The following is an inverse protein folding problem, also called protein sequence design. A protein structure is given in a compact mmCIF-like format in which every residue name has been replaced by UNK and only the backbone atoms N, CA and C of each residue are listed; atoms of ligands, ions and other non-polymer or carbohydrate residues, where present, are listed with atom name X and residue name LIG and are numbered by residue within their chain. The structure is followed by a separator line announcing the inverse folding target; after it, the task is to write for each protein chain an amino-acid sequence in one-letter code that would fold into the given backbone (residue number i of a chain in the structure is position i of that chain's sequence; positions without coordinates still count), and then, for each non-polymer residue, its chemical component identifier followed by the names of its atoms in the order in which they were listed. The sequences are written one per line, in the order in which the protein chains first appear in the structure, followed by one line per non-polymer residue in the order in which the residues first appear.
data_IF_779665086872
#
_entry.id   IF_779665086872
#
_cell.length_a   1.000
_cell.length_b   1.000
_cell.length_c   1.000
_cell.angle_alpha   90.00
_cell.angle_beta   90.00
_cell.angle_gamma   90.00
#
_symmetry.space_group_name_H-M   'P 1'
#
loop_
_entity.id
_entity.type
_entity.pdbx_description
1 polymer ?
#
# COMPACT_ATOMS: atom_id res chain seq x y z
N UNK A 1 -25.64 -0.67 21.36
CA UNK A 1 -24.64 -0.04 20.93
C UNK A 1 -24.00 0.35 22.39
N UNK A 2 -23.22 0.09 23.49
CA UNK A 2 -22.53 1.46 24.42
C UNK A 2 -21.80 2.41 23.24
N UNK A 3 -21.83 3.56 24.28
CA UNK A 3 -20.71 4.78 23.93
C UNK A 3 -19.34 4.36 23.16
N UNK A 4 -18.63 3.59 23.98
CA UNK A 4 -18.04 3.08 23.61
C UNK A 4 -18.08 2.05 22.44
N UNK A 5 -18.78 1.44 21.90
CA UNK A 5 -19.05 0.45 20.40
C UNK A 5 -19.42 1.88 19.89
N UNK A 6 -20.24 2.55 19.97
CA UNK A 6 -20.76 3.44 18.93
C UNK A 6 -19.36 4.55 18.67
N UNK A 7 -18.45 4.64 19.29
CA UNK A 7 -17.09 5.62 19.00
C UNK A 7 -16.08 4.73 18.85
N UNK A 8 -15.80 3.68 19.00
CA UNK A 8 -14.93 3.02 18.80
C UNK A 8 -14.91 1.97 17.56
N UNK A 9 -15.89 1.76 17.17
CA UNK A 9 -16.34 0.73 16.00
C UNK A 9 -15.33 1.15 14.54
N UNK A 10 -14.76 -0.02 13.83
CA UNK A 10 -14.45 0.05 12.32
C UNK A 10 -15.18 -0.09 11.25
N UNK A 11 -16.38 0.30 11.49
CA UNK A 11 -17.60 -0.48 10.34
C UNK A 11 -16.79 0.17 9.32
N UNK A 12 -16.83 0.17 7.88
CA UNK A 12 -16.51 0.70 6.55
C UNK A 12 -17.62 0.99 6.31
N UNK A 13 -16.91 1.61 4.73
CA UNK A 13 -17.89 2.52 4.19
C UNK A 13 -18.41 3.88 4.47
N UNK A 14 -17.40 4.30 5.35
CA UNK A 14 -17.69 5.68 6.46
C UNK A 14 -16.53 6.36 5.80
N UNK A 15 -17.26 7.74 5.93
CA UNK A 15 -16.21 9.24 5.52
C UNK A 15 -16.35 10.29 6.03
N UNK A 16 -15.74 10.56 6.97
CA UNK A 16 -15.76 12.00 8.22
C UNK A 16 -15.07 13.50 6.92
N UNK A 17 -16.45 14.46 7.23
CA UNK A 17 -16.28 15.59 6.28
C UNK A 17 -16.44 16.82 7.07
N UNK A 18 -15.42 17.65 7.20
CA UNK A 18 -15.22 19.27 7.41
C UNK A 18 -16.13 19.93 6.15
N UNK A 19 -17.21 20.75 6.94
CA UNK A 19 -17.99 21.90 5.94
C UNK A 19 -18.28 23.02 6.75
N UNK A 20 -18.47 23.90 5.52
CA UNK A 20 -19.03 25.41 6.23
C UNK A 20 -20.71 25.18 6.21
N UNK A 21 -20.96 25.44 7.44
CA UNK A 21 -22.32 25.05 7.56
C UNK A 21 -23.22 25.65 5.86
N UNK A 22 -23.17 26.53 5.38
CA UNK A 22 -23.42 27.47 3.88
C UNK A 22 -23.58 26.22 3.04
N UNK A 23 -22.48 25.12 3.01
CA UNK A 23 -22.66 24.68 1.80
C UNK A 23 -23.48 23.49 2.06
N UNK A 24 -24.23 23.05 3.61
CA UNK A 24 -24.37 21.59 3.97
C UNK A 24 -25.73 21.47 2.73
N UNK A 25 -26.76 21.99 2.42
CA UNK A 25 -27.92 21.74 1.87
C UNK A 25 -27.36 21.26 0.45
N UNK A 26 -26.51 21.92 0.10
CA UNK A 26 -25.89 21.38 -1.48
C UNK A 26 -25.36 20.64 -1.44
N UNK A 27 -24.72 19.71 -0.58
CA UNK A 27 -23.95 18.33 -0.46
C UNK A 27 -24.71 16.96 0.30
N UNK A 28 -25.78 17.65 0.87
CA UNK A 28 -27.20 16.99 0.95
C UNK A 28 -27.99 16.78 -0.24
N UNK A 29 -28.18 17.97 -0.80
CA UNK A 29 -28.90 17.43 -2.06
C UNK A 29 -28.25 16.41 -2.69
N UNK A 30 -26.78 16.35 -3.09
CA UNK A 30 -25.96 15.62 -3.54
C UNK A 30 -26.02 13.72 -3.47
N UNK A 31 -26.06 14.33 -1.65
CA UNK A 31 -25.66 12.54 -1.28
C UNK A 31 -27.51 11.94 -1.19
N UNK A 32 -28.53 12.87 -1.35
CA UNK A 32 -29.75 12.61 -1.38
C UNK A 32 -30.31 11.94 -2.86
N UNK A 33 -29.77 12.53 -3.85
CA UNK A 33 -29.54 12.33 -5.04
C UNK A 33 -28.49 11.10 -5.34
N UNK A 34 -27.96 10.62 -4.60
CA UNK A 34 -26.87 9.68 -4.88
C UNK A 34 -27.36 8.62 -3.79
N UNK A 35 -28.26 8.53 -2.88
CA UNK A 35 -28.53 7.82 -2.25
C UNK A 35 -27.47 7.42 -1.06
N UNK A 36 -26.47 8.46 -0.72
CA UNK A 36 -25.46 7.98 0.12
C UNK A 36 -26.33 8.50 1.46
N UNK A 37 -26.07 7.57 2.50
CA UNK A 37 -26.83 8.74 4.10
C UNK A 37 -25.56 9.54 4.13
N UNK A 38 -26.24 10.96 4.82
CA UNK A 38 -25.33 11.86 5.24
C UNK A 38 -25.98 12.26 6.82
N UNK A 39 -24.91 12.32 7.87
CA UNK A 39 -25.47 12.82 8.85
C UNK A 39 -24.76 13.82 9.47
N UNK A 40 -25.33 15.01 9.55
CA UNK A 40 -24.30 15.95 10.90
C UNK A 40 -24.10 15.67 12.32
N UNK A 41 -22.79 15.02 12.70
CA UNK A 41 -22.63 14.28 14.10
C UNK A 41 -22.06 15.42 15.09
N UNK A 42 -21.74 16.68 14.47
CA UNK A 42 -20.83 17.81 15.15
C UNK A 42 -21.10 19.09 14.99
N UNK A 43 -20.28 20.02 15.67
CA UNK A 43 -19.72 21.02 14.99
C UNK A 43 -18.17 20.92 15.28
N UNK A 44 -17.46 22.43 14.80
CA UNK A 44 -16.51 22.36 15.49
C UNK A 44 -16.52 23.87 15.67
N UNK A 45 -15.44 23.97 17.00
CA UNK A 45 -15.77 24.89 18.32
C UNK A 45 -14.39 25.84 18.29
N UNK A 46 -13.40 25.23 17.69
CA UNK A 46 -12.45 25.81 17.35
C UNK A 46 -11.32 26.00 19.34
N UNK A 47 -12.13 25.64 20.19
CA UNK A 47 -11.33 25.21 21.21
C UNK A 47 -10.40 24.20 21.61
N UNK A 48 -10.23 23.46 21.02
CA UNK A 48 -9.50 22.08 20.92
C UNK A 48 -9.94 21.26 21.69
N UNK A 49 -11.16 20.84 22.02
CA UNK A 49 -11.45 20.08 23.36
C UNK A 49 -12.88 19.02 22.23
N UNK A 50 -12.02 18.12 23.02
CA UNK A 50 -13.31 16.67 22.47
C UNK A 50 -14.61 16.19 23.23
N UNK A 51 -15.41 16.65 22.79
CA UNK A 51 -17.04 16.05 23.35
C UNK A 51 -17.69 15.36 22.91
N UNK A 52 -17.95 14.02 23.10
CA UNK A 52 -19.26 13.23 22.13
C UNK A 52 -20.05 13.52 23.61
N UNK A 53 -21.52 13.76 23.21
CA UNK A 53 -22.94 13.56 23.68
C UNK A 53 -23.40 12.50 23.11
N UNK A 54 -24.24 11.18 23.83
CA UNK A 54 -24.99 10.56 23.66
C UNK A 54 -26.39 11.42 23.65
N UNK A 55 -27.28 10.32 23.01
CA UNK A 55 -28.54 10.97 22.98
C UNK A 55 -29.71 10.66 24.65
N UNK A 56 -28.91 11.02 25.27
CA UNK A 56 -29.61 10.91 26.72
C UNK A 56 -28.86 11.81 27.71
N UNK A 57 -28.01 12.84 27.23
CA UNK A 57 -26.97 14.07 27.14
C UNK A 57 -26.15 13.52 28.34
N UNK A 58 -25.94 12.30 28.39
CA UNK A 58 -24.53 12.13 29.23
C UNK A 58 -23.35 12.13 27.76
N UNK A 59 -21.92 12.68 28.52
CA UNK A 59 -20.62 13.18 27.76
C UNK A 59 -19.66 11.94 27.85
N UNK A 60 -19.60 11.03 27.92
CA UNK A 60 -19.08 9.93 27.42
C UNK A 60 -17.20 10.11 27.19
N UNK A 61 -17.19 10.97 26.51
CA UNK A 61 -16.13 11.83 26.05
C UNK A 61 -16.24 12.89 26.45
N UNK A 62 -14.97 13.75 26.92
CA UNK A 62 -14.79 14.82 26.92
C UNK A 62 -13.77 15.68 27.53
N UNK A 63 -12.62 15.67 26.86
CA UNK A 63 -11.38 15.94 27.28
C UNK A 63 -10.69 16.95 26.07
N UNK A 64 -9.67 17.47 26.43
CA UNK A 64 -9.17 18.27 25.71
C UNK A 64 -8.60 17.54 24.46
N UNK A 65 -7.76 17.70 23.60
CA UNK A 65 -7.25 17.45 22.46
C UNK A 65 -6.05 17.00 22.68
N UNK A 66 -5.41 17.86 23.19
CA UNK A 66 -4.29 17.79 24.20
C UNK A 66 -3.69 16.26 24.90
N UNK A 67 -4.78 15.64 25.42
CA UNK A 67 -4.85 14.68 26.32
C UNK A 67 -4.93 13.30 25.08
N UNK A 68 -5.45 13.09 23.69
CA UNK A 68 -6.02 12.09 23.32
C UNK A 68 -4.38 12.34 22.44
N UNK A 69 -3.90 13.35 22.34
CA UNK A 69 -2.60 13.58 21.26
C UNK A 69 -1.14 13.97 21.91
N UNK A 70 -1.37 13.29 23.36
CA UNK A 70 0.01 13.10 24.13
C UNK A 70 1.10 12.60 23.30
N UNK A 71 2.27 13.20 23.49
CA UNK A 71 3.09 13.27 23.60
C UNK A 71 4.25 11.90 24.12
N UNK A 72 4.07 10.48 24.07
CA UNK A 72 4.46 9.36 24.62
C UNK A 72 6.61 9.75 24.59
N UNK A 73 7.06 9.53 25.40
CA UNK A 73 8.45 9.18 24.78
C UNK A 73 8.71 8.55 23.98
N UNK A 74 9.87 9.19 23.23
CA UNK A 74 10.67 8.53 21.76
C UNK A 74 11.14 6.85 22.04
N UNK A 75 10.61 6.09 21.71
CA UNK A 75 10.82 4.48 21.92
C UNK A 75 12.02 3.88 21.57
N UNK A 76 13.27 3.92 22.06
CA UNK A 76 14.50 3.43 21.99
C UNK A 76 14.29 1.38 21.23
N UNK A 77 14.33 1.49 20.35
CA UNK A 77 14.52 0.04 20.45
C UNK A 77 16.01 -0.73 20.04
N UNK A 78 16.44 -1.61 21.35
CA UNK A 78 17.55 -2.01 20.92
C UNK A 78 17.17 -3.66 20.82
N UNK A 79 17.99 -3.96 19.67
CA UNK A 79 18.33 -5.22 19.17
C UNK A 79 19.66 -5.37 18.58
N UNK A 80 20.26 -6.80 18.14
CA UNK A 80 21.87 -7.01 18.28
C UNK A 80 21.12 -7.72 17.04
N UNK A 81 22.28 -7.96 16.30
CA UNK A 81 22.59 -8.63 14.58
C UNK A 81 22.91 -9.65 14.77
N UNK A 82 22.11 -11.03 13.78
CA UNK A 82 22.02 -12.27 13.97
C UNK A 82 22.72 -12.78 12.78
N UNK A 83 23.62 -13.24 12.60
CA UNK A 83 24.39 -13.50 11.68
C UNK A 83 23.83 -15.52 11.52
N UNK A 84 22.76 -16.12 10.24
CA UNK A 84 22.50 -17.33 10.33
C UNK A 84 23.44 -17.59 9.09
N UNK A 85 24.37 -18.85 9.68
CA UNK A 85 24.82 -19.36 8.15
C UNK A 85 24.02 -20.37 6.83
N UNK A 86 23.98 -20.09 6.11
CA UNK A 86 23.58 -20.68 5.15
C UNK A 86 24.20 -21.84 4.74
N UNK A 87 24.12 -23.05 4.32
CA UNK A 87 24.86 -23.53 3.37
C UNK A 87 24.57 -23.57 1.62
N UNK A 88 26.24 -23.99 1.01
CA UNK A 88 26.34 -23.47 0.14
C UNK A 88 25.32 -24.46 -0.52
N UNK A 89 24.45 -23.89 -2.07
CA UNK A 89 23.64 -24.87 -2.77
C UNK A 89 24.23 -25.78 -3.42
N UNK A 90 23.84 -26.54 -3.60
CA UNK A 90 24.06 -28.09 -4.04
C UNK A 90 23.42 -28.18 -5.27
N UNK A 91 23.65 -28.64 -6.76
CA UNK A 91 22.38 -28.99 -7.71
C UNK A 91 23.07 -29.52 -8.44
N UNK A 92 22.60 -30.61 -9.26
CA UNK A 92 22.87 -31.04 -10.57
C UNK A 92 22.58 -30.77 -12.27
N UNK A 93 23.93 -30.26 -12.63
CA UNK A 93 23.60 -29.29 -14.35
C UNK A 93 22.66 -30.33 -14.86
N UNK A 94 22.70 -31.91 -15.19
CA UNK A 94 22.05 -32.78 -16.06
C UNK A 94 20.73 -32.75 -15.90
N UNK A 95 20.14 -32.12 -14.66
CA UNK A 95 18.50 -32.28 -14.39
C UNK A 95 17.85 -30.95 -14.64
N UNK A 96 18.51 -29.93 -15.32
CA UNK A 96 17.97 -28.74 -15.85
C UNK A 96 16.62 -28.38 -16.16
N UNK A 97 15.96 -29.47 -17.38
CA UNK A 97 14.75 -29.96 -17.38
C UNK A 97 13.61 -29.65 -16.42
N UNK A 98 14.06 -31.12 -15.62
CA UNK A 98 13.12 -31.19 -13.99
C UNK A 98 13.18 -30.08 -13.02
N UNK A 99 14.05 -28.73 -13.09
CA UNK A 99 14.30 -27.69 -12.41
C UNK A 99 12.97 -26.81 -13.36
N UNK A 100 13.36 -26.21 -14.64
CA UNK A 100 12.37 -26.18 -15.02
C UNK A 100 10.90 -25.90 -14.79
N UNK A 101 11.08 -27.51 -14.86
CA UNK A 101 9.23 -28.03 -14.88
C UNK A 101 8.57 -27.55 -13.05
N UNK A 102 9.70 -27.80 -12.20
CA UNK A 102 9.79 -27.42 -11.05
C UNK A 102 9.40 -25.97 -10.71
N UNK A 103 10.27 -25.28 -11.53
CA UNK A 103 9.79 -23.34 -10.90
C UNK A 103 8.51 -23.00 -11.73
N UNK A 104 8.24 -23.83 -12.79
CA UNK A 104 7.36 -23.43 -13.55
C UNK A 104 5.84 -23.70 -12.94
N UNK A 105 6.04 -24.34 -11.74
CA UNK A 105 4.86 -25.32 -10.69
C UNK A 105 4.93 -24.34 -9.79
N UNK A 106 5.66 -23.64 -9.40
CA UNK A 106 6.02 -22.78 -8.38
C UNK A 106 4.91 -21.86 -8.20
N UNK A 107 3.67 -21.44 -7.50
CA UNK A 107 2.52 -20.32 -7.36
C UNK A 107 3.30 -18.79 -7.85
N UNK A 108 4.39 -18.68 -7.16
CA UNK A 108 4.94 -16.70 -7.46
C UNK A 108 5.16 -16.67 -8.86
N UNK A 109 5.50 -18.25 -9.67
CA UNK A 109 6.10 -18.64 -11.18
C UNK A 109 5.04 -18.75 -11.98
N UNK A 110 4.06 -19.43 -11.63
CA UNK A 110 2.85 -19.72 -12.60
C UNK A 110 2.08 -18.76 -12.97
N UNK A 111 0.69 -19.35 -14.03
CA UNK A 111 0.16 -18.67 -15.04
C UNK A 111 -0.82 -18.01 -13.53
N UNK A 112 -0.84 -16.70 -13.84
CA UNK A 112 -1.74 -15.93 -12.75
C UNK A 112 -2.99 -15.74 -13.76
N UNK A 113 -3.37 -16.56 -14.41
CA UNK A 113 -5.12 -16.48 -14.50
C UNK A 113 -6.24 -16.49 -14.26
N UNK A 114 -6.00 -17.34 -12.98
CA UNK A 114 -6.79 -17.49 -12.08
C UNK A 114 -7.47 -15.74 -11.17
N UNK A 115 -6.17 -15.33 -11.02
CA UNK A 115 -6.43 -14.04 -10.37
C UNK A 115 -7.00 -13.22 -11.27
N UNK A 116 -6.38 -13.13 -12.42
CA UNK A 116 -7.06 -11.91 -13.17
C UNK A 116 -8.26 -11.59 -13.38
N UNK A 117 -9.13 -13.36 -14.01
CA UNK A 117 -10.49 -13.11 -14.30
C UNK A 117 -11.33 -13.09 -13.29
N UNK A 118 -10.76 -13.18 -12.00
CA UNK A 118 -11.75 -12.80 -10.98
C UNK A 118 -12.53 -11.49 -10.71
N UNK A 119 -11.79 -10.57 -11.84
CA UNK A 119 -11.47 -9.41 -11.16
C UNK A 119 -12.15 -8.26 -12.49
N UNK A 120 -12.82 -7.09 -12.59
CA UNK A 120 -12.86 -6.27 -13.89
C UNK A 120 -11.60 -5.62 -14.00
N UNK A 121 -11.53 -5.62 -15.47
CA UNK A 121 -10.24 -4.65 -15.51
C UNK A 121 -10.27 -4.19 -16.87
N UNK A 122 -11.98 -3.31 -17.06
CA UNK A 122 -12.14 -2.45 -18.05
C UNK A 122 -13.48 -1.42 -17.24
N UNK A 123 -13.62 -1.19 -16.59
CA UNK A 123 -14.66 -0.50 -16.05
C UNK A 123 -13.82 1.00 -15.72
N UNK A 124 -14.88 2.22 -16.08
CA UNK A 124 -14.44 3.51 -16.33
C UNK A 124 -14.20 3.51 -17.99
N UNK A 125 -13.60 2.67 -18.60
CA UNK A 125 -13.23 3.42 -19.88
C UNK A 125 -11.93 3.35 -20.08
N UNK A 126 -10.87 3.74 -18.88
CA UNK A 126 -9.98 4.43 -18.85
C UNK A 126 -8.54 3.42 -19.09
N UNK A 127 -8.96 2.27 -18.86
CA UNK A 127 -7.82 0.93 -19.24
C UNK A 127 -7.30 0.95 -20.39
N UNK A 128 -5.44 1.69 -20.10
CA UNK A 128 -5.23 1.59 -21.45
C UNK A 128 -4.21 0.39 -21.00
N UNK A 129 -3.54 -0.20 -20.52
CA UNK A 129 -2.68 -1.67 -20.11
C UNK A 129 -2.77 -2.06 -18.93
N UNK A 130 -3.85 -3.43 -19.21
CA UNK A 130 -4.28 -4.69 -18.35
C UNK A 130 -2.72 -5.82 -17.98
N UNK A 131 -3.26 -6.46 -17.25
CA UNK A 131 -2.20 -7.44 -16.88
C UNK A 131 -2.36 -8.63 -18.21
N UNK A 132 -3.51 -8.82 -18.70
CA UNK A 132 -3.26 -10.02 -20.21
C UNK A 132 -3.17 -8.92 -21.29
N UNK A 133 -1.92 -10.13 -22.47
CA UNK A 133 -1.27 -9.72 -23.17
C UNK A 133 -1.95 -10.30 -24.09
N UNK A 134 -1.59 -10.06 -25.62
CA UNK A 134 -1.79 -10.62 -26.54
C UNK A 134 -2.82 -10.82 -27.32
N UNK A 135 -3.59 -11.76 -28.40
CA UNK A 135 -4.31 -11.66 -29.15
C UNK A 135 -5.26 -13.25 -27.82
N UNK A 136 -4.47 -14.47 -27.31
CA UNK A 136 -5.24 -14.84 -26.21
C UNK A 136 -5.16 -14.96 -24.84
N UNK A 137 -4.44 -13.22 -24.68
CA UNK A 137 -4.83 -12.54 -23.58
C UNK A 137 -4.21 -13.12 -21.83
N UNK A 138 -2.68 -13.73 -22.41
CA UNK A 138 -2.16 -14.40 -21.37
C UNK A 138 -1.77 -13.27 -20.28
N UNK A 139 -1.60 -13.43 -19.19
CA UNK A 139 -1.71 -12.39 -18.01
C UNK A 139 0.14 -12.53 -17.60
N UNK A 140 0.96 -11.39 -18.66
CA UNK A 140 2.22 -11.12 -18.44
C UNK A 140 2.79 -9.86 -18.64
N UNK A 141 1.73 -8.92 -18.84
CA UNK A 141 2.48 -7.71 -18.76
C UNK A 141 3.18 -7.38 -17.10
N UNK A 142 3.95 -6.44 -17.15
CA UNK A 142 4.80 -6.43 -16.14
C UNK A 142 4.28 -5.15 -15.51
N UNK A 143 3.23 -4.14 -16.00
CA UNK A 143 2.67 -2.71 -15.39
C UNK A 143 1.32 -3.04 -15.74
N UNK A 144 0.75 -2.02 -14.99
CA UNK A 144 -1.15 -1.11 -14.91
C UNK A 144 -0.92 -0.30 -15.80
N UNK A 145 -1.55 0.36 -16.92
CA UNK A 145 -1.80 1.64 -17.23
C UNK A 145 -3.30 2.56 -17.69
N UNK A 146 -3.41 3.37 -16.65
CA UNK A 146 -4.24 4.04 -16.83
C UNK A 146 -4.70 5.41 -17.07
N UNK A 147 -5.54 5.87 -18.23
CA UNK A 147 -5.65 7.20 -18.83
C UNK A 147 -6.01 8.06 -17.91
N UNK A 148 -5.41 9.19 -17.76
CA UNK A 148 -6.06 10.45 -17.11
C UNK A 148 -7.13 10.95 -17.58
N UNK A 149 -7.50 10.90 -18.92
CA UNK A 149 -8.59 11.43 -19.51
C UNK A 149 -9.06 10.00 -20.94
N UNK A 150 -10.09 10.94 -21.60
CA UNK A 150 -10.83 10.15 -22.59
C UNK A 150 -10.30 10.38 -24.21
N UNK A 151 -9.52 11.08 -24.06
CA UNK A 151 -9.07 11.92 -25.67
C UNK A 151 -7.26 12.21 -25.57
N UNK A 152 -6.75 12.71 -24.40
CA UNK A 152 -5.59 12.51 -24.52
C UNK A 152 -4.64 10.76 -24.55
N UNK A 153 -3.45 11.15 -24.10
CA UNK A 153 -2.50 9.65 -24.11
C UNK A 153 -1.41 9.82 -22.75
N UNK A 154 -2.24 10.51 -22.16
CA UNK A 154 -1.32 10.56 -21.03
C UNK A 154 -2.13 10.13 -19.58
N UNK A 155 -1.11 9.43 -18.69
CA UNK A 155 -1.81 8.03 -18.00
C UNK A 155 -1.01 8.06 -17.04
N UNK A 156 -1.40 7.17 -15.72
CA UNK A 156 -0.70 6.96 -14.64
C UNK A 156 -0.10 5.28 -15.19
N UNK A 157 1.31 4.60 -14.61
CA UNK A 157 1.71 3.45 -14.83
C UNK A 157 1.74 3.41 -13.49
N UNK A 158 1.54 1.86 -12.43
CA UNK A 158 1.55 1.17 -12.05
C UNK A 158 2.21 -0.29 -12.25
N UNK A 159 3.12 -0.33 -11.14
CA UNK A 159 3.96 -1.68 -11.32
C UNK A 159 4.29 -2.12 -9.79
N UNK A 160 4.69 -2.92 -9.57
CA UNK A 160 5.02 -4.01 -8.12
C UNK A 160 6.26 -4.47 -8.15
N UNK A 161 7.32 -4.40 -7.59
CA UNK A 161 8.42 -5.31 -7.19
C UNK A 161 8.36 -5.90 -5.67
N UNK A 162 8.74 -7.08 -5.55
CA UNK A 162 8.81 -7.94 -3.96
C UNK A 162 9.64 -8.74 -3.68
N UNK A 163 10.94 -8.73 -2.54
CA UNK A 163 11.78 -9.50 -2.70
C UNK A 163 11.74 -10.56 -1.42
N UNK A 164 11.46 -11.39 -0.75
CA UNK A 164 11.13 -12.19 0.77
C UNK A 164 12.21 -12.89 0.45
N UNK A 165 11.60 -13.41 -0.65
CA UNK A 165 13.07 -14.92 -0.34
C UNK A 165 14.44 -14.53 -0.41
N UNK A 166 14.92 -13.24 -0.90
CA UNK A 166 16.13 -12.74 -0.39
C UNK A 166 16.15 -12.00 0.65
N UNK A 167 14.88 -11.25 1.07
CA UNK A 167 15.72 -10.28 2.24
C UNK A 167 15.24 -11.75 3.48
N UNK A 168 14.93 -12.80 3.16
CA UNK A 168 14.94 -13.89 4.03
C UNK A 168 16.92 -14.01 4.35
N UNK A 169 17.09 -14.40 3.12
CA UNK A 169 18.87 -14.34 3.71
C UNK A 169 20.00 -12.93 4.14
N UNK A 170 19.37 -11.65 3.10
CA UNK A 170 19.79 -10.71 3.07
C UNK A 170 18.74 -8.92 3.14
N UNK A 171 18.38 -9.12 4.55
CA UNK A 171 17.37 -7.54 4.10
C UNK A 171 17.51 -6.70 3.55
N UNK A 172 18.81 -6.00 3.41
CA UNK A 172 19.26 -5.17 2.38
C UNK A 172 19.27 -5.25 1.47
N UNK A 173 19.38 -6.54 0.76
CA UNK A 173 20.00 -6.76 -0.53
C UNK A 173 18.33 -6.76 -1.11
N UNK A 174 17.48 -7.81 -0.08
CA UNK A 174 15.97 -7.99 -0.40
C UNK A 174 15.12 -6.74 -0.93
N UNK A 175 15.40 -5.49 -0.06
CA UNK A 175 14.72 -4.03 -0.30
C UNK A 175 15.05 -3.93 -1.31
N UNK A 176 16.81 -3.38 -1.73
CA UNK A 176 16.74 -2.75 -3.01
C UNK A 176 16.41 -3.64 -4.06
N UNK A 177 16.47 -4.95 -4.02
CA UNK A 177 15.59 -6.17 -4.92
C UNK A 177 13.97 -5.63 -5.46
N UNK A 178 13.28 -5.56 -4.38
CA UNK A 178 12.20 -4.80 -4.56
C UNK A 178 11.43 -3.92 -5.17
N UNK A 179 12.91 -2.26 -4.91
CA UNK A 179 12.84 -1.33 -5.74
C UNK A 179 13.05 -1.19 -6.93
N UNK A 180 14.58 -2.07 -7.34
CA UNK A 180 14.83 -2.61 -8.75
C UNK A 180 14.17 -2.91 -9.79
N UNK A 181 12.94 -4.18 -8.96
CA UNK A 181 12.05 -5.39 -9.83
C UNK A 181 10.55 -4.39 -10.06
N UNK A 182 10.36 -3.34 -9.09
CA UNK A 182 9.24 -2.58 -9.42
C UNK A 182 9.69 -1.19 -10.36
N UNK A 183 10.82 -0.82 -10.45
CA UNK A 183 11.68 0.35 -11.52
C UNK A 183 12.04 -0.39 -12.97
N UNK A 184 12.38 -1.69 -12.83
CA UNK A 184 12.39 -2.78 -14.03
C UNK A 184 11.04 -3.07 -15.02
N UNK A 185 9.79 -3.00 -13.92
CA UNK A 185 8.61 -3.39 -14.35
C UNK A 185 7.83 -2.47 -15.11
N UNK A 186 8.41 -1.27 -14.31
CA UNK A 186 7.85 0.54 -14.86
C UNK A 186 8.28 0.75 -16.56
N UNK A 187 9.42 -0.06 -16.93
CA UNK A 187 10.47 0.58 -17.65
C UNK A 187 9.69 0.64 -19.19
N UNK A 188 8.55 -0.02 -19.34
CA UNK A 188 7.66 -0.64 -20.16
C UNK A 188 6.47 0.89 -20.93
N UNK A 189 6.55 1.43 -19.84
CA UNK A 189 5.70 3.44 -19.66
C UNK A 189 6.39 4.42 -20.47
N UNK A 190 6.71 5.67 -21.06
CA UNK A 190 7.17 6.41 -20.87
C UNK A 190 7.33 6.92 -19.89
N UNK A 191 8.01 7.85 -18.88
CA UNK A 191 8.16 8.31 -18.21
C UNK A 191 8.30 9.86 -17.92
N UNK A 192 6.95 11.12 -18.10
CA UNK A 192 7.19 12.13 -18.34
C UNK A 192 8.53 12.80 -18.19
N UNK A 193 8.65 12.33 -16.49
CA UNK A 193 9.99 13.54 -15.95
C UNK A 193 10.93 12.54 -15.76
N UNK A 194 11.34 11.18 -16.34
CA UNK A 194 12.15 10.33 -15.71
C UNK A 194 12.05 9.67 -14.29
N UNK A 195 13.21 9.73 -14.43
CA UNK A 195 12.78 8.90 -12.86
C UNK A 195 12.19 9.60 -11.58
N UNK A 196 12.68 10.97 -11.92
CA UNK A 196 12.28 12.01 -10.49
C UNK A 196 10.01 12.07 -10.99
N UNK A 197 10.32 11.53 -11.69
CA UNK A 197 8.60 11.40 -11.72
C UNK A 197 7.48 9.88 -10.91
N UNK A 198 8.48 9.40 -10.50
CA UNK A 198 8.18 7.89 -10.21
C UNK A 198 7.87 8.35 -8.46
N UNK A 199 6.79 7.72 -7.94
CA UNK A 199 6.95 7.82 -6.53
C UNK A 199 6.39 6.60 -6.01
N UNK A 200 6.71 6.04 -4.80
CA UNK A 200 7.15 4.75 -4.26
C UNK A 200 6.36 4.96 -2.92
N UNK A 201 5.86 3.91 -3.11
CA UNK A 201 4.92 3.69 -1.61
C UNK A 201 5.33 2.30 -0.89
N UNK A 202 6.68 2.29 0.01
CA UNK A 202 7.69 1.16 0.75
C UNK A 202 6.54 0.53 1.89
N UNK A 203 5.85 -0.53 1.35
CA UNK A 203 4.88 -1.45 2.33
C UNK A 203 6.33 -2.56 3.36
N UNK A 204 5.83 -2.34 4.56
CA UNK A 204 6.67 -3.30 5.73
C UNK A 204 5.86 -3.95 5.88
N UNK A 205 6.03 -5.48 5.78
CA UNK A 205 5.01 -6.47 6.70
C UNK A 205 7.04 -7.18 7.42
N UNK A 206 7.04 -6.93 8.38
CA UNK A 206 7.60 -7.21 9.47
C UNK A 206 7.72 -7.82 10.97
N UNK A 207 8.30 -8.79 11.26
CA UNK A 207 8.10 -9.26 12.84
C UNK A 207 8.50 -8.87 14.08
N UNK A 208 8.74 -7.32 14.18
CA UNK A 208 9.37 -6.70 14.92
C UNK A 208 9.16 -7.81 16.11
N UNK A 209 10.35 -6.63 16.97
CA UNK A 209 10.47 -7.50 18.73
C UNK A 209 11.20 -9.61 18.65
N UNK A 210 11.20 -9.97 17.56
CA UNK A 210 12.25 -10.77 17.86
C UNK A 210 13.70 -11.00 17.58
N UNK A 211 14.28 -11.49 17.95
CA UNK A 211 16.11 -11.32 18.09
C UNK A 211 16.38 -11.06 16.83
N UNK A 212 16.51 -10.16 16.56
CA UNK A 212 17.75 -9.72 14.92
C UNK A 212 16.82 -9.06 14.35
N UNK A 213 15.02 -9.15 14.23
CA UNK A 213 14.25 -8.77 13.05
C UNK A 213 14.69 -7.31 13.32
N UNK A 214 14.54 -6.59 14.31
CA UNK A 214 14.44 -5.05 14.74
C UNK A 214 15.39 -4.65 13.77
N UNK A 215 17.16 -4.84 14.14
CA UNK A 215 18.22 -4.70 13.42
C UNK A 215 18.00 -4.91 11.89
N UNK A 216 17.50 -6.32 11.41
CA UNK A 216 17.22 -6.53 10.01
C UNK A 216 16.36 -5.17 9.34
N UNK A 217 15.57 -4.98 10.36
CA UNK A 217 14.43 -3.74 9.17
C UNK A 217 15.16 -2.49 9.03
N UNK A 218 15.82 -2.77 10.04
CA UNK A 218 16.36 -1.04 10.25
C UNK A 218 18.01 -0.91 8.89
N UNK A 219 18.13 -1.83 8.78
CA UNK A 219 19.36 -2.00 7.28
C UNK A 219 18.50 -2.15 6.15
N UNK A 220 17.00 -2.95 6.18
CA UNK A 220 16.37 -2.93 5.32
C UNK A 220 16.27 -1.56 4.61
N UNK A 221 16.01 -0.76 5.61
CA UNK A 221 15.14 0.82 5.81
C UNK A 221 16.04 2.08 4.69
N UNK A 222 17.58 1.30 6.22
CA UNK A 222 18.51 2.09 5.18
C UNK A 222 18.89 2.30 3.98
N UNK A 223 18.91 1.01 3.56
CA UNK A 223 19.86 0.62 1.99
C UNK A 223 18.61 0.58 0.95
N UNK A 224 17.22 0.91 1.27
CA UNK A 224 16.22 1.24 0.61
C UNK A 224 16.59 2.68 0.36
N UNK A 225 16.42 3.25 1.51
CA UNK A 225 16.37 4.82 1.23
C UNK A 225 17.65 5.16 0.64
N UNK A 226 19.01 4.54 0.76
CA UNK A 226 19.82 5.10 -0.18
C UNK A 226 20.02 4.72 -1.29
N UNK A 227 19.45 3.86 -1.66
CA UNK A 227 19.29 3.71 -2.94
C UNK A 227 18.26 4.48 -3.78
N UNK A 228 17.11 4.28 -3.13
CA UNK A 228 16.43 5.30 -3.74
C UNK A 228 16.44 6.73 -4.06
N UNK A 229 16.84 7.66 -2.93
CA UNK A 229 17.81 8.60 -2.79
C UNK A 229 19.16 9.36 -3.76
N UNK A 230 19.90 8.02 -3.92
CA UNK A 230 21.07 7.66 -4.93
C UNK A 230 20.32 7.72 -6.66
N UNK A 231 19.07 7.07 -6.56
CA UNK A 231 18.45 7.25 -7.73
C UNK A 231 17.51 8.76 -7.93
N UNK A 232 17.55 9.37 -7.33
CA UNK A 232 16.44 10.76 -7.37
C UNK A 232 14.98 10.45 -7.39
N UNK A 233 14.79 9.36 -6.41
CA UNK A 233 13.85 9.17 -6.41
C UNK A 233 12.82 9.97 -5.09
N UNK A 234 11.84 10.16 -4.55
CA UNK A 234 11.01 10.77 -3.57
C UNK A 234 10.15 9.49 -2.96
#
# INVERSE_FOLDING_TARGET
LSAREIVGNESQERMGLVLHEKDLDDLKRVADRERSPMYVVGETTGDQHLKFVDGAGNAPIDWQLAEMFGNPPKTIMNDVVVNEPFAALTYDASKVKEYVESVLQIESVACKDWLTNKVDRSVTGRVAKQQCAGEIQLPLNNLGVTSIDYRGKEGVATSIGHAPGIALFDAAAGSVVAVAESLTNIIWAPLTHGLSGVSLSANWMWPCKNKGEDARLYNAVEALSDFVVDLGIN
#
